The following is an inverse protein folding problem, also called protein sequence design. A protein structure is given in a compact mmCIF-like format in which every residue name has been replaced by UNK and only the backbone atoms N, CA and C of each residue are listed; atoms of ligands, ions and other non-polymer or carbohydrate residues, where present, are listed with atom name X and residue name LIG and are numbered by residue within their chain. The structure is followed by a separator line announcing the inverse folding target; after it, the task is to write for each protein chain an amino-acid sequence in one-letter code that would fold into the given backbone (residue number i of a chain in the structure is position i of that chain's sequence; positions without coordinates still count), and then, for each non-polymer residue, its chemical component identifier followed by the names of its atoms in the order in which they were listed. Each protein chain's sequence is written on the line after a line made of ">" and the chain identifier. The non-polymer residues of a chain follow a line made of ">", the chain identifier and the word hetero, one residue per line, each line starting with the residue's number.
data_IF_677422845875
#
_entry.id   IF_677422845875
#
_cell.length_a   1.000
_cell.length_b   1.000
_cell.length_c   1.000
_cell.angle_alpha   90.00
_cell.angle_beta   90.00
_cell.angle_gamma   90.00
#
_symmetry.space_group_name_H-M   'P 1'
#
loop_
_entity.id
_entity.type
_entity.pdbx_description
1 polymer ?
#
# COMPACT_ATOMS: atom_id res chain seq x y z
N UNK A 1 -12.51 11.71 -4.86
CA UNK A 1 -10.95 11.71 -5.25
C UNK A 1 -10.26 11.48 -4.90
N UNK A 2 -8.95 11.31 -4.73
CA UNK A 2 -8.09 11.59 -3.59
C UNK A 2 -8.12 13.38 -3.07
N UNK A 3 -7.16 14.07 -3.06
CA UNK A 3 -7.22 15.18 -2.47
C UNK A 3 -8.86 15.78 -2.33
N UNK A 4 -9.64 15.31 -1.44
CA UNK A 4 -10.64 15.56 -0.55
C UNK A 4 -11.78 16.08 -1.32
N UNK A 5 -12.25 15.73 -2.68
CA UNK A 5 -12.87 16.05 -3.55
C UNK A 5 -13.61 15.10 -3.53
N UNK A 6 -15.17 15.43 -4.30
CA UNK A 6 -16.06 14.61 -5.17
C UNK A 6 -14.97 14.16 -6.21
N UNK A 7 -15.27 12.43 -7.02
CA UNK A 7 -14.37 12.66 -8.16
C UNK A 7 -15.90 12.44 -9.30
N UNK A 8 -15.79 12.65 -10.55
CA UNK A 8 -16.74 11.69 -11.46
C UNK A 8 -16.81 10.49 -11.66
N UNK A 9 -18.16 9.61 -11.33
CA UNK A 9 -17.74 8.14 -11.28
C UNK A 9 -17.37 7.59 -12.66
N UNK A 10 -16.74 6.79 -12.67
CA UNK A 10 -16.61 5.82 -13.59
C UNK A 10 -17.94 5.06 -13.94
N UNK A 11 -18.59 4.83 -13.04
CA UNK A 11 -19.75 3.70 -12.80
C UNK A 11 -21.29 5.05 -12.81
N UNK A 12 -22.47 4.58 -13.62
CA UNK A 12 -23.17 5.41 -13.46
C UNK A 12 -24.18 5.57 -12.17
N UNK A 13 -23.84 3.86 -11.17
CA UNK A 13 -24.53 3.68 -10.13
C UNK A 13 -24.65 4.48 -9.13
N UNK A 14 -23.09 5.07 -8.79
CA UNK A 14 -22.87 5.64 -7.65
C UNK A 14 -21.82 6.76 -8.10
N UNK A 15 -21.87 7.68 -7.32
CA UNK A 15 -20.70 9.01 -7.14
C UNK A 15 -19.59 8.71 -5.93
N UNK A 16 -18.38 8.44 -6.63
CA UNK A 16 -17.36 8.11 -5.12
C UNK A 16 -17.42 9.74 -4.62
N UNK A 17 -17.12 9.88 -3.20
CA UNK A 17 -17.33 11.12 -2.40
C UNK A 17 -15.85 10.70 -1.43
N UNK A 18 -15.23 11.47 -1.20
CA UNK A 18 -13.92 11.81 -0.44
C UNK A 18 -14.11 13.05 0.59
N UNK A 19 -15.78 14.23 0.58
CA UNK A 19 -15.39 15.12 1.45
C UNK A 19 -15.33 14.76 2.80
N UNK A 20 -15.68 13.79 3.35
CA UNK A 20 -15.73 13.37 4.37
C UNK A 20 -14.14 12.76 5.02
N UNK A 21 -13.46 12.54 4.01
CA UNK A 21 -12.33 11.98 4.47
C UNK A 21 -10.87 12.47 3.81
N UNK A 22 -10.74 13.48 4.97
CA UNK A 22 -9.25 14.31 5.39
C UNK A 22 -7.98 13.72 4.92
N UNK A 23 -7.42 14.29 3.52
CA UNK A 23 -5.77 14.04 3.64
C UNK A 23 -5.25 13.50 4.75
N UNK A 24 -5.04 14.72 5.83
CA UNK A 24 -4.52 14.98 7.11
C UNK A 24 -4.53 13.16 7.33
N UNK A 25 -5.39 12.35 7.19
CA UNK A 25 -5.69 10.82 7.95
C UNK A 25 -4.73 9.81 7.51
N UNK A 26 -3.70 10.58 6.77
CA UNK A 26 -2.63 9.51 6.47
C UNK A 26 -2.83 8.09 5.65
N UNK A 27 -4.26 7.64 4.77
CA UNK A 27 -4.76 6.64 4.95
C UNK A 27 -4.33 6.16 3.37
N UNK A 28 -3.93 5.31 2.64
CA UNK A 28 -3.36 5.03 1.68
C UNK A 28 -3.73 5.64 0.54
N UNK A 29 -4.66 6.62 0.35
CA UNK A 29 -5.01 7.23 -0.53
C UNK A 29 -4.73 8.77 -0.56
N UNK A 30 -4.13 9.10 0.49
CA UNK A 30 -3.69 10.07 0.87
C UNK A 30 -2.38 10.35 0.28
N UNK A 31 -1.75 11.63 0.25
CA UNK A 31 -0.16 12.21 -0.01
C UNK A 31 0.47 11.94 1.09
N UNK A 32 0.17 11.82 2.48
CA UNK A 32 0.69 11.44 3.97
C UNK A 32 1.15 10.14 3.96
N UNK A 33 2.17 9.79 4.01
CA UNK A 33 2.87 8.55 4.47
C UNK A 33 3.77 8.92 5.83
N UNK A 34 3.20 8.79 6.89
CA UNK A 34 3.84 8.87 8.43
C UNK A 34 3.57 7.87 9.21
N UNK A 35 2.35 6.88 8.64
CA UNK A 35 2.36 5.75 9.80
C UNK A 35 1.53 4.33 9.07
N UNK A 36 1.49 3.46 9.46
CA UNK A 36 0.62 1.95 9.24
C UNK A 36 -0.70 2.59 8.32
N UNK A 37 -1.31 3.48 9.17
CA UNK A 37 -2.50 3.84 8.32
C UNK A 37 -2.09 3.84 6.51
N UNK A 38 -0.81 4.80 6.37
CA UNK A 38 -0.44 4.90 4.51
C UNK A 38 -0.62 3.38 3.82
N UNK A 39 -1.14 2.83 4.48
CA UNK A 39 -0.87 1.10 3.86
C UNK A 39 -2.37 0.63 4.39
N UNK A 40 -3.09 1.28 4.67
CA UNK A 40 -4.67 0.55 4.80
C UNK A 40 -5.69 1.73 3.91
N UNK A 41 -6.33 1.22 3.72
CA UNK A 41 -8.24 2.33 3.11
C UNK A 41 -8.38 2.69 4.25
N UNK A 42 -9.08 3.73 4.39
CA UNK A 42 -9.66 4.60 4.85
C UNK A 42 -11.53 4.23 4.99
N UNK A 43 -12.03 4.68 5.69
CA UNK A 43 -13.51 4.22 5.81
C UNK A 43 -14.03 4.80 4.61
N UNK A 44 -14.15 6.05 4.08
CA UNK A 44 -14.86 6.29 3.00
C UNK A 44 -14.21 5.34 1.59
N UNK A 45 -13.18 5.14 1.39
CA UNK A 45 -12.52 4.45 0.38
C UNK A 45 -13.29 2.79 0.76
N UNK A 46 -13.22 2.05 1.32
CA UNK A 46 -13.89 1.25 1.53
C UNK A 46 -15.66 1.27 1.63
N UNK A 47 -15.75 2.05 1.81
CA UNK A 47 -17.60 2.65 1.65
C UNK A 47 -17.69 2.56 0.28
N UNK A 48 -16.58 3.57 -0.40
CA UNK A 48 -16.65 3.47 -2.34
C UNK A 48 -16.57 1.99 -2.89
N UNK A 49 -15.78 1.59 -2.84
CA UNK A 49 -14.92 -0.20 -2.86
C UNK A 49 -16.21 -1.12 -2.79
N UNK A 50 -16.87 -0.87 -1.87
CA UNK A 50 -18.22 -1.81 -1.33
C UNK A 50 -19.48 -1.54 -2.36
N UNK A 51 -19.55 -0.12 -2.52
CA UNK A 51 -20.33 0.51 -3.25
C UNK A 51 -20.46 -0.17 -5.02
N UNK A 52 -19.11 0.11 -5.63
CA UNK A 52 -18.56 -0.23 -6.83
C UNK A 52 -18.53 -1.78 -6.98
N UNK A 53 -18.18 -2.76 -5.99
CA UNK A 53 -18.57 -3.87 -6.31
C UNK A 53 -19.49 -5.09 -6.44
N UNK A 54 -20.69 -3.94 -5.91
CA UNK A 54 -22.14 -3.83 -6.68
C UNK A 54 -22.58 -3.87 -7.29
N UNK A 55 -22.16 -3.12 -8.11
CA UNK A 55 -22.48 -2.41 -9.66
C UNK A 55 -22.49 -3.61 -10.83
N UNK A 56 -23.30 -3.10 -11.27
CA UNK A 56 -23.57 -4.12 -13.05
C UNK A 56 -22.11 -4.01 -13.86
N UNK A 57 -21.66 -3.19 -13.69
CA UNK A 57 -20.52 -2.42 -14.38
C UNK A 57 -18.96 -3.14 -13.84
N UNK A 58 -19.45 -3.67 -12.48
CA UNK A 58 -18.18 -4.26 -11.95
C UNK A 58 -18.18 -6.27 -11.75
N UNK A 59 -19.81 -6.52 -12.91
CA UNK A 59 -20.02 -7.62 -12.26
C UNK A 59 -18.90 -9.13 -12.95
N UNK A 60 -17.71 -8.53 -13.93
CA UNK A 60 -16.76 -9.38 -13.94
C UNK A 60 -15.61 -10.04 -12.75
N UNK A 61 -15.76 -8.70 -11.70
CA UNK A 61 -15.46 -9.67 -10.51
C UNK A 61 -16.06 -10.25 -9.98
N UNK A 62 -17.31 -11.09 -9.97
CA UNK A 62 -17.92 -12.19 -9.28
C UNK A 62 -17.75 -13.02 -9.97
N UNK A 63 -17.09 -13.32 -11.35
CA UNK A 63 -16.66 -14.36 -11.67
C UNK A 63 -15.09 -14.84 -11.82
N UNK A 64 -14.45 -16.09 -11.27
CA UNK A 64 -13.26 -16.75 -11.36
C UNK A 64 -13.61 -17.19 -12.35
N UNK A 65 -12.83 -16.62 -13.74
CA UNK A 65 -12.60 -17.38 -14.86
C UNK A 65 -11.09 -16.84 -15.16
N UNK A 66 -10.24 -17.11 -14.27
CA UNK A 66 -8.27 -16.81 -14.00
C UNK A 66 -8.25 -18.40 -14.49
N UNK A 67 -7.87 -18.40 -15.77
CA UNK A 67 -6.90 -20.04 -16.20
C UNK A 67 -5.82 -19.62 -16.04
N UNK A 68 -4.99 -18.96 -15.92
CA UNK A 68 -3.38 -18.37 -15.45
C UNK A 68 -3.23 -18.31 -14.16
N UNK A 69 -3.82 -18.49 -13.15
CA UNK A 69 -3.15 -18.84 -11.58
C UNK A 69 -3.81 -20.22 -10.79
N UNK A 70 -3.02 -20.97 -10.70
CA UNK A 70 -3.57 -21.84 -9.85
C UNK A 70 -3.76 -21.19 -8.57
N UNK A 71 -4.43 -21.19 -7.49
CA UNK A 71 -4.66 -20.54 -6.35
C UNK A 71 -4.36 -21.32 -4.84
N UNK A 72 -3.10 -22.22 -5.57
CA UNK A 72 -1.97 -23.07 -4.37
C UNK A 72 -1.16 -21.46 -4.27
N UNK A 73 -1.01 -20.29 -4.82
CA UNK A 73 -0.66 -19.01 -4.07
C UNK A 73 -0.78 -18.93 -2.80
N UNK A 74 -2.33 -18.78 -2.92
CA UNK A 74 -2.84 -18.20 -1.35
C UNK A 74 -2.49 -19.25 -0.08
N UNK A 75 -1.58 -20.44 -0.41
CA UNK A 75 -1.30 -20.77 0.62
C UNK A 75 -0.12 -20.53 1.10
N UNK A 76 0.96 -19.56 0.81
CA UNK A 76 2.22 -18.97 0.63
C UNK A 76 2.41 -18.47 1.70
N UNK A 77 2.31 -18.65 3.00
CA UNK A 77 2.57 -17.23 3.66
C UNK A 77 4.28 -17.16 3.91
N UNK A 78 4.43 -16.19 3.33
CA UNK A 78 6.01 -15.97 2.98
C UNK A 78 5.86 -14.39 2.74
N UNK A 79 6.58 -14.16 3.95
CA UNK A 79 6.44 -12.30 3.99
C UNK A 79 7.64 -11.48 3.23
N UNK A 80 7.52 -10.49 2.89
CA UNK A 80 8.29 -10.30 1.49
C UNK A 80 9.86 -9.77 2.52
N UNK A 81 10.04 -9.88 4.29
CA UNK A 81 11.35 -10.01 5.16
C UNK A 81 12.14 -11.30 4.73
N UNK A 82 11.79 -12.23 4.56
CA UNK A 82 11.84 -13.40 4.48
C UNK A 82 12.82 -13.77 3.16
N UNK A 83 12.69 -13.18 1.84
CA UNK A 83 13.23 -12.95 0.66
C UNK A 83 13.97 -11.65 0.05
N UNK A 84 13.42 -10.90 1.26
CA UNK A 84 14.11 -9.49 1.07
C UNK A 84 14.83 -9.04 2.34
N UNK A 85 16.23 -9.38 2.15
CA UNK A 85 16.75 -9.10 3.82
C UNK A 85 17.10 -7.18 3.18
N UNK A 86 17.34 -6.76 5.01
CA UNK A 86 17.57 -5.09 4.97
C UNK A 86 18.55 -4.78 3.68
N UNK A 87 20.01 -5.29 3.73
CA UNK A 87 20.57 -4.66 2.75
C UNK A 87 19.94 -4.62 1.06
N UNK A 88 19.16 -5.83 0.95
CA UNK A 88 18.43 -5.75 -0.65
C UNK A 88 17.57 -4.90 -0.56
N UNK A 89 16.63 -4.48 0.48
CA UNK A 89 15.77 -3.50 0.54
C UNK A 89 16.59 -2.23 0.50
N UNK A 90 17.82 -1.99 1.26
CA UNK A 90 18.65 -1.02 0.87
C UNK A 90 19.02 -0.66 -0.47
N UNK A 91 19.69 -1.67 -0.83
CA UNK A 91 19.90 -1.61 -2.28
C UNK A 91 19.00 -0.73 -3.36
N UNK A 92 17.44 -1.63 -3.54
CA UNK A 92 16.32 -1.53 -3.98
C UNK A 92 16.37 -0.29 -4.53
N UNK A 93 16.06 0.72 -2.78
CA UNK A 93 15.30 2.29 -2.26
C UNK A 93 16.53 3.33 -2.44
N UNK A 94 17.85 2.94 -2.77
CA UNK A 94 19.12 3.46 -2.88
C UNK A 94 20.01 3.22 -3.93
N UNK A 95 19.90 2.68 -5.02
CA UNK A 95 20.30 2.13 -6.39
C UNK A 95 21.83 2.43 -6.66
N UNK A 96 22.35 3.87 -6.42
CA UNK A 96 23.52 4.12 -6.70
C UNK A 96 24.33 4.13 -5.58
N UNK A 97 23.96 3.51 -4.88
CA UNK A 97 24.87 3.54 -3.07
C UNK A 97 25.44 1.81 -2.64
N UNK A 98 26.43 1.96 -2.52
CA UNK A 98 27.44 0.41 -1.88
C UNK A 98 26.81 0.74 -0.37
N UNK A 99 25.38 0.44 -0.50
CA UNK A 99 24.57 0.81 0.93
C UNK A 99 24.39 -0.90 1.42
N UNK A 100 24.73 -0.91 2.49
CA UNK A 100 24.15 -2.14 3.61
C UNK A 100 23.12 -1.14 4.55
N UNK A 101 22.37 -2.27 5.20
CA UNK A 101 21.66 -1.70 5.97
C UNK A 101 22.23 -1.40 7.55
N UNK A 102 22.18 -0.28 8.40
CA UNK A 102 23.12 -0.02 9.44
C UNK A 102 22.48 -1.06 10.38
N UNK A 103 22.95 -1.85 11.25
CA UNK A 103 22.95 -2.95 12.12
C UNK A 103 23.50 -1.93 13.44
N UNK A 104 22.23 -1.49 14.19
CA UNK A 104 22.81 -0.41 15.37
C UNK A 104 22.85 -1.37 16.29
N UNK A 105 23.99 -1.10 16.96
CA UNK A 105 24.19 -1.57 18.35
C UNK A 105 23.40 -0.98 19.30
N UNK A 106 22.84 -2.02 20.28
CA UNK A 106 22.48 -1.25 21.51
C UNK A 106 21.60 0.44 21.77
N UNK A 107 20.17 0.33 21.29
CA UNK A 107 19.47 1.25 21.54
C UNK A 107 18.31 1.39 20.77
N UNK A 108 17.31 0.94 21.80
CA UNK A 108 15.70 0.59 21.06
C UNK A 108 15.55 1.68 20.67
N UNK A 109 15.31 1.72 19.26
CA UNK A 109 14.61 2.60 18.28
C UNK A 109 13.96 1.44 17.40
N UNK A 110 12.35 1.52 17.51
CA UNK A 110 11.39 0.39 17.33
C UNK A 110 12.18 0.38 15.66
N UNK A 111 12.80 -1.06 15.40
CA UNK A 111 13.52 -1.63 14.08
C UNK A 111 12.16 -1.31 12.64
N UNK A 112 11.15 -1.97 13.41
CA UNK A 112 10.20 -1.61 12.38
C UNK A 112 9.45 -0.83 11.78
N UNK A 113 9.89 0.69 12.26
CA UNK A 113 9.31 1.61 11.73
C UNK A 113 9.84 2.46 10.62
N UNK A 114 11.76 2.18 10.59
CA UNK A 114 12.21 2.74 10.10
C UNK A 114 13.83 1.76 9.21
N UNK A 115 13.75 2.10 8.46
CA UNK A 115 14.91 1.54 7.27
C UNK A 115 15.96 2.47 7.48
N UNK A 116 17.02 2.10 7.62
CA UNK A 116 18.52 2.89 7.94
C UNK A 116 19.38 2.30 7.30
N UNK A 117 19.50 3.12 5.86
CA UNK A 117 20.94 2.36 5.30
C UNK A 117 22.22 3.29 5.22
N UNK A 118 23.40 3.11 5.07
CA UNK A 118 24.84 3.01 5.56
C UNK A 118 25.55 3.89 4.03
N UNK A 119 24.84 5.26 4.06
CA UNK A 119 25.55 5.82 2.85
C UNK A 119 26.75 6.84 3.14
N UNK A 120 27.50 6.79 2.23
CA UNK A 120 28.73 7.85 2.10
C UNK A 120 28.33 8.51 0.82
N UNK A 121 28.28 9.94 0.92
CA UNK A 121 28.38 10.81 -0.06
C UNK A 121 29.82 11.11 -0.76
N UNK A 122 29.67 10.58 -1.75
CA UNK A 122 31.10 11.02 -3.20
C UNK A 122 31.16 12.52 -3.15
#
# INVERSE_FOLDING_TARGET
>A
SHDGTSASGVVRAFTPNSLQCPWGDGYIMSYEQEDSRSMKFSHCCQYDIRQLTWTYEASCLHTNDSQEYPLNWLRRYVLPGDYLSLNRQCKITLPFSTENALSKGQGKMELQRLLLCSGRTV
#
